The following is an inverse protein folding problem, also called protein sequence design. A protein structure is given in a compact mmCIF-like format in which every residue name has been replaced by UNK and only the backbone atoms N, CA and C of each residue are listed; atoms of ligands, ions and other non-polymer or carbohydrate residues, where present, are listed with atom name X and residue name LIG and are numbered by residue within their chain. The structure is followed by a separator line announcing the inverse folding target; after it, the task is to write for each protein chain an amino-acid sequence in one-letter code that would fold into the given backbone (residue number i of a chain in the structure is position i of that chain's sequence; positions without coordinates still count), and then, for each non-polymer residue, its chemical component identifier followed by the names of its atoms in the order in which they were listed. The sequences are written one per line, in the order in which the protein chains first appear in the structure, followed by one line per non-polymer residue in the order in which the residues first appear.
data_IF_952164593221
#
_entry.id   IF_952164593221
#
_cell.length_a   1.000
_cell.length_b   1.000
_cell.length_c   1.000
_cell.angle_alpha   90.00
_cell.angle_beta   90.00
_cell.angle_gamma   90.00
#
_symmetry.space_group_name_H-M   'P 1'
#
loop_
_entity.id
_entity.type
_entity.pdbx_description
1 polymer ?
#
# COMPACT_ATOMS: atom_id res chain seq x y z
N UNK A 1 -8.89 -0.92 21.18
CA UNK A 1 -8.64 -0.53 19.07
C UNK A 1 -8.69 1.19 19.74
N UNK A 2 -7.99 1.77 19.12
CA UNK A 2 -8.41 3.16 18.90
C UNK A 2 -9.59 3.32 18.36
N UNK A 3 -10.25 4.56 18.35
CA UNK A 3 -11.62 5.11 17.99
C UNK A 3 -11.39 6.29 16.86
N UNK A 4 -10.57 6.55 16.72
CA UNK A 4 -9.92 7.66 15.82
C UNK A 4 -9.88 7.09 14.39
N UNK A 5 -10.65 7.97 13.02
CA UNK A 5 -10.18 7.55 12.35
C UNK A 5 -8.60 7.61 11.65
N UNK A 6 -7.85 6.45 10.89
CA UNK A 6 -7.16 6.53 10.16
C UNK A 6 -6.62 7.32 8.95
N UNK A 7 -5.81 8.64 9.05
CA UNK A 7 -5.39 9.21 7.95
C UNK A 7 -3.94 8.64 7.20
N UNK A 8 -3.63 7.54 6.95
CA UNK A 8 -3.52 7.33 6.08
C UNK A 8 -3.09 7.50 4.50
N UNK A 9 -2.09 8.17 4.38
CA UNK A 9 -1.74 8.86 2.99
C UNK A 9 -0.29 9.57 3.22
N UNK A 10 0.04 9.65 1.96
CA UNK A 10 1.32 10.08 1.67
C UNK A 10 1.81 11.48 1.57
N UNK A 11 0.90 12.61 2.42
CA UNK A 11 0.62 13.86 2.49
C UNK A 11 1.97 14.35 3.33
N UNK A 12 2.99 14.01 4.01
CA UNK A 12 3.78 13.96 4.84
C UNK A 12 5.18 14.19 3.53
N UNK A 13 5.40 13.65 2.51
CA UNK A 13 5.84 13.70 1.38
C UNK A 13 6.34 14.19 0.96
N UNK A 14 7.71 15.25 0.33
CA UNK A 14 8.03 16.69 0.08
C UNK A 14 8.26 16.04 -1.57
N UNK A 15 8.61 14.64 -1.71
CA UNK A 15 8.06 14.27 -3.49
C UNK A 15 6.34 14.47 -3.65
N UNK A 16 5.66 14.21 -2.72
CA UNK A 16 4.62 14.70 -3.34
C UNK A 16 3.87 16.61 -3.61
N UNK A 17 4.60 17.39 -2.91
CA UNK A 17 4.78 18.83 -3.57
C UNK A 17 5.61 19.27 -4.57
N UNK A 18 6.56 18.62 -5.01
CA UNK A 18 7.03 18.86 -6.54
C UNK A 18 6.59 18.22 -7.46
N UNK A 19 5.78 16.97 -7.09
CA UNK A 19 5.28 16.32 -8.06
C UNK A 19 3.66 16.84 -8.33
N UNK A 20 3.30 17.07 -8.02
CA UNK A 20 1.94 18.09 -7.51
C UNK A 20 2.11 19.53 -8.86
N UNK A 21 3.26 20.08 -8.08
CA UNK A 21 3.81 21.28 -8.83
C UNK A 21 4.16 21.33 -10.03
N UNK A 22 4.66 19.97 -10.56
CA UNK A 22 5.18 19.53 -12.37
C UNK A 22 4.11 19.41 -13.00
N UNK A 23 2.90 18.65 -12.56
CA UNK A 23 1.91 17.99 -12.79
C UNK A 23 0.67 18.97 -13.10
N UNK A 24 0.49 19.61 -12.60
CA UNK A 24 -0.95 21.22 -12.15
C UNK A 24 -0.75 21.41 -13.59
N UNK A 25 -0.07 22.02 -14.44
CA UNK A 25 0.52 22.78 -16.12
C UNK A 25 -0.18 21.79 -16.39
N UNK A 26 -0.04 20.27 -16.57
CA UNK A 26 -0.72 19.59 -17.13
C UNK A 26 -2.36 19.42 -17.10
N UNK A 27 -2.85 19.72 -15.90
CA UNK A 27 -4.13 19.68 -15.28
C UNK A 27 -5.00 20.82 -15.41
N UNK A 28 -4.67 22.33 -15.45
CA UNK A 28 -5.28 23.31 -15.40
C UNK A 28 -5.02 23.87 -17.11
N UNK A 29 -4.38 23.25 -18.06
CA UNK A 29 -4.18 23.94 -19.05
C UNK A 29 -5.04 22.51 -20.33
N UNK A 30 -5.17 23.61 -21.52
CA UNK A 30 -6.09 23.09 -22.70
C UNK A 30 -4.52 22.87 -23.76
N UNK A 31 -4.24 21.44 -23.72
CA UNK A 31 -3.54 20.82 -24.51
C UNK A 31 -3.73 20.59 -26.10
N UNK A 32 -3.00 21.29 -26.75
CA UNK A 32 -3.46 21.06 -28.01
C UNK A 32 -3.11 19.53 -28.68
N UNK A 33 -2.44 18.41 -28.12
CA UNK A 33 -1.84 17.07 -28.64
C UNK A 33 -3.13 16.15 -29.18
N UNK A 34 -2.71 16.00 -30.18
CA UNK A 34 -3.91 14.61 -30.70
C UNK A 34 -3.65 13.38 -29.71
N UNK A 35 -2.57 12.83 -29.62
CA UNK A 35 -2.14 11.28 -29.11
C UNK A 35 -0.74 11.58 -27.78
N UNK A 36 -0.40 10.17 -27.18
CA UNK A 36 0.56 10.30 -26.45
C UNK A 36 1.80 10.61 -27.01
N UNK A 37 1.85 10.13 -28.10
CA UNK A 37 2.80 10.22 -29.16
C UNK A 37 3.21 11.50 -29.28
N UNK A 38 2.77 12.21 -30.17
CA UNK A 38 3.01 13.79 -30.01
C UNK A 38 3.05 14.85 -28.80
N UNK A 39 2.63 14.28 -27.86
CA UNK A 39 2.46 14.79 -26.07
C UNK A 39 4.15 14.52 -25.48
N UNK A 40 4.46 13.06 -25.71
CA UNK A 40 5.83 12.75 -25.22
C UNK A 40 6.80 13.49 -25.40
N UNK A 41 6.76 13.90 -27.47
CA UNK A 41 8.00 14.25 -28.26
C UNK A 41 7.93 15.68 -27.61
N UNK A 42 6.64 16.09 -27.72
CA UNK A 42 7.04 17.92 -27.39
C UNK A 42 7.07 18.82 -25.85
N UNK A 43 6.70 17.63 -25.05
CA UNK A 43 6.38 18.07 -23.87
C UNK A 43 7.64 16.62 -22.83
N UNK A 44 8.16 16.53 -23.10
CA UNK A 44 9.21 14.90 -22.16
C UNK A 44 9.36 15.01 -20.98
N UNK A 45 9.06 16.11 -20.23
CA UNK A 45 9.15 16.35 -18.90
C UNK A 45 7.55 16.35 -18.17
N UNK A 46 6.42 16.65 -18.86
CA UNK A 46 5.40 16.25 -18.83
C UNK A 46 4.67 15.12 -18.57
N UNK A 47 5.29 14.56 -19.73
CA UNK A 47 4.61 13.15 -19.86
C UNK A 47 5.52 12.24 -18.78
N UNK A 48 6.70 12.86 -18.38
CA UNK A 48 7.92 11.92 -17.27
C UNK A 48 6.51 12.19 -15.83
N UNK A 49 6.26 13.29 -15.76
CA UNK A 49 5.33 13.95 -14.42
C UNK A 49 4.59 13.39 -14.50
N UNK A 50 3.43 12.92 -15.60
CA UNK A 50 1.98 12.03 -15.88
C UNK A 50 2.33 10.99 -15.14
N UNK A 51 3.51 10.17 -16.12
CA UNK A 51 3.85 9.11 -15.31
C UNK A 51 4.18 8.48 -14.35
N UNK A 52 4.89 9.35 -13.80
CA UNK A 52 5.25 9.41 -12.15
C UNK A 52 3.76 9.34 -11.03
N UNK A 53 3.01 10.42 -11.73
CA UNK A 53 1.81 11.13 -10.74
C UNK A 53 0.77 9.39 -10.86
N UNK A 54 0.85 8.95 -11.84
CA UNK A 54 -0.13 7.64 -11.94
C UNK A 54 0.27 6.76 -11.50
N UNK A 55 1.61 6.72 -10.94
CA UNK A 55 2.32 5.56 -10.55
C UNK A 55 2.12 6.09 -8.41
N UNK A 56 2.31 7.09 -8.57
CA UNK A 56 2.42 7.71 -7.27
C UNK A 56 1.23 7.94 -6.45
N UNK A 57 -0.10 8.09 -7.04
CA UNK A 57 -1.36 8.23 -6.97
C UNK A 57 -1.69 6.85 -6.63
N UNK A 58 -1.29 5.58 -7.77
CA UNK A 58 -1.89 4.61 -7.10
C UNK A 58 -1.22 3.66 -5.70
N UNK A 59 0.08 4.22 -5.14
CA UNK A 59 0.52 3.94 -4.13
C UNK A 59 0.05 4.64 -2.99
N UNK A 60 -0.23 6.25 -3.14
CA UNK A 60 -1.06 6.65 -2.00
C UNK A 60 -2.39 5.95 -1.94
N UNK A 61 -3.11 5.43 -3.00
CA UNK A 61 -4.33 4.76 -2.88
C UNK A 61 -4.56 3.71 -2.18
N UNK A 62 -3.10 2.54 -2.03
CA UNK A 62 -2.98 1.47 -1.52
C UNK A 62 -3.11 1.54 0.45
N UNK A 63 -2.55 3.17 0.87
CA UNK A 63 -2.59 3.55 2.39
C UNK A 63 -3.75 4.02 2.55
N UNK A 64 -5.02 4.46 1.36
CA UNK A 64 -6.19 4.59 1.46
C UNK A 64 -6.85 3.65 2.05
N UNK A 65 -6.76 2.65 0.96
CA UNK A 65 -7.28 1.32 0.93
C UNK A 65 -7.16 0.53 2.12
N UNK A 66 -6.25 0.41 2.81
CA UNK A 66 -6.03 0.23 4.31
C UNK A 66 -7.04 0.44 5.27
N UNK A 67 -6.99 1.53 5.23
CA UNK A 67 -7.58 1.96 6.38
C UNK A 67 -9.63 1.49 6.72
N UNK A 68 -9.66 0.26 5.80
CA UNK A 68 -11.12 0.14 6.23
C UNK A 68 -10.77 -1.00 7.13
N UNK A 69 -9.31 -1.45 7.36
CA UNK A 69 -9.25 -2.42 7.95
C UNK A 69 -9.65 -2.59 9.34
N UNK A 70 -8.78 -1.60 10.02
CA UNK A 70 -9.78 -1.41 11.44
C UNK A 70 -10.83 -1.10 11.45
N UNK A 71 -11.57 -0.88 10.58
CA UNK A 71 -12.92 -0.79 10.76
C UNK A 71 -13.75 -1.65 10.87
N UNK A 72 -13.38 -2.83 9.93
CA UNK A 72 -13.69 -4.06 9.30
C UNK A 72 -13.76 -4.48 11.37
N UNK A 73 -12.46 -4.86 11.54
CA UNK A 73 -11.98 -5.07 12.94
C UNK A 73 -13.21 -4.47 14.11
N UNK A 74 -13.40 -2.88 13.62
CA UNK A 74 -14.19 -2.35 14.78
C UNK A 74 -15.48 -2.69 14.64
N UNK A 75 -16.45 -3.88 13.71
CA UNK A 75 -17.72 -4.54 13.89
C UNK A 75 -17.99 -4.72 15.58
N UNK A 76 -18.93 -3.91 15.79
CA UNK A 76 -20.10 -4.35 17.20
C UNK A 76 -20.78 -5.26 16.64
N UNK A 77 -21.35 -6.27 15.69
CA UNK A 77 -22.38 -6.56 15.48
C UNK A 77 -21.69 -8.13 14.91
N UNK A 78 -21.61 -8.94 15.89
CA UNK A 78 -21.07 -10.29 14.55
C UNK A 78 -21.50 -11.71 15.46
N UNK A 79 -22.51 -12.54 14.90
CA UNK A 79 -22.08 -12.71 13.40
C UNK A 79 -22.85 -11.73 13.04
N UNK A 80 -22.34 -11.36 11.51
CA UNK A 80 -22.87 -10.57 10.21
C UNK A 80 -23.78 -11.37 9.51
N UNK A 81 -25.47 -10.64 9.59
CA UNK A 81 -26.36 -11.30 9.03
C UNK A 81 -26.18 -11.14 7.67
N UNK A 82 -26.52 -12.10 6.56
CA UNK A 82 -26.53 -12.00 5.40
C UNK A 82 -27.98 -12.86 4.75
N UNK A 83 -27.82 -12.96 3.68
CA UNK A 83 -29.20 -13.53 3.08
C UNK A 83 -29.47 -15.14 2.81
N UNK A 84 -27.98 -15.85 2.45
CA UNK A 84 -27.53 -17.06 2.46
C UNK A 84 -27.35 -17.93 3.64
N UNK A 85 -26.03 -17.19 4.60
CA UNK A 85 -25.71 -17.69 5.85
C UNK A 85 -25.08 -16.29 6.28
N UNK A 86 -25.37 -16.23 7.73
CA UNK A 86 -24.58 -15.02 8.62
C UNK A 86 -23.25 -15.43 8.64
N UNK A 87 -22.26 -14.34 8.41
CA UNK A 87 -21.35 -14.29 8.77
C UNK A 87 -20.88 -14.52 10.11
N UNK A 88 -20.29 -15.80 10.09
CA UNK A 88 -19.97 -16.10 12.20
C UNK A 88 -18.64 -15.44 12.63
N UNK A 89 -17.64 -15.19 13.43
CA UNK A 89 -16.62 -14.27 14.35
C UNK A 89 -15.31 -15.28 13.26
N UNK A 90 -15.26 -16.64 13.24
CA UNK A 90 -14.13 -16.93 12.72
C UNK A 90 -13.92 -16.66 11.20
N UNK A 91 -15.27 -16.82 10.47
CA UNK A 91 -14.76 -16.45 8.56
C UNK A 91 -15.22 -14.78 8.48
N UNK A 92 -15.69 -14.42 9.89
CA UNK A 92 -15.12 -12.73 9.36
C UNK A 92 -13.61 -12.07 9.79
N UNK A 93 -13.01 -12.67 10.69
CA UNK A 93 -11.66 -12.31 11.36
C UNK A 93 -10.71 -13.03 10.26
N UNK A 94 -10.81 -14.26 9.24
CA UNK A 94 -10.54 -14.84 8.32
C UNK A 94 -10.42 -14.16 7.08
N UNK A 95 -11.78 -13.40 6.63
CA UNK A 95 -11.81 -12.38 5.34
C UNK A 95 -10.76 -11.51 6.04
N UNK A 96 -10.51 -10.80 6.83
CA UNK A 96 -9.90 -9.41 7.03
C UNK A 96 -8.33 -9.85 6.93
N UNK A 97 -8.33 -11.11 7.77
CA UNK A 97 -6.46 -11.30 7.13
C UNK A 97 -6.44 -11.40 5.82
N UNK A 98 -7.39 -12.06 5.36
CA UNK A 98 -7.34 -12.86 4.23
C UNK A 98 -6.98 -11.26 2.79
N UNK A 99 -7.80 -9.92 3.22
CA UNK A 99 -7.88 -8.81 2.41
C UNK A 99 -6.94 -8.23 2.78
N UNK A 100 -6.36 -7.83 4.52
CA UNK A 100 -5.03 -7.20 4.46
C UNK A 100 -3.91 -7.94 3.91
N UNK A 101 -3.92 -8.71 3.81
CA UNK A 101 -2.46 -9.85 3.17
C UNK A 101 -2.76 -9.42 1.34
N UNK A 102 -3.72 -9.24 1.09
CA UNK A 102 -3.77 -8.93 -0.64
C UNK A 102 -3.41 -7.56 -0.65
N UNK A 103 -4.22 -6.44 0.46
CA UNK A 103 -3.95 -5.03 -0.05
C UNK A 103 -2.20 -4.73 0.59
N UNK A 104 -1.56 -5.55 1.31
CA UNK A 104 -0.05 -5.55 1.54
C UNK A 104 0.58 -6.02 0.72
N UNK A 105 0.28 -7.13 0.12
CA UNK A 105 0.72 -7.71 -1.50
C UNK A 105 0.87 -6.25 -2.50
N UNK A 106 -0.27 -5.95 -2.63
CA UNK A 106 -0.75 -4.67 -3.73
C UNK A 106 0.23 -3.44 -3.59
N UNK A 107 0.55 -3.09 -2.01
CA UNK A 107 1.21 -1.91 -1.42
C UNK A 107 2.61 -2.08 -2.27
N UNK A 108 3.20 -3.09 -1.78
CA UNK A 108 4.70 -3.62 -2.46
C UNK A 108 4.82 -3.71 -4.08
N UNK A 109 3.84 -4.49 -4.69
CA UNK A 109 4.01 -4.40 -5.60
C UNK A 109 4.06 -2.93 -6.54
N UNK A 110 2.73 -2.18 -5.91
CA UNK A 110 3.01 -0.43 -6.25
C UNK A 110 4.27 -0.03 -6.07
N UNK A 111 4.76 -0.14 -5.20
CA UNK A 111 5.82 0.72 -4.38
C UNK A 111 6.96 0.24 -5.91
N UNK A 112 7.07 -1.23 -5.95
CA UNK A 112 8.05 -1.68 -7.05
C UNK A 112 8.07 -0.64 -8.08
N UNK A 113 6.78 -1.05 -8.35
CA UNK A 113 6.51 -0.02 -9.96
C UNK A 113 7.15 1.71 -10.06
N UNK A 114 6.57 2.39 -8.91
CA UNK A 114 7.15 3.49 -9.05
C UNK A 114 8.58 3.84 -8.91
N UNK A 115 9.28 3.00 -8.12
CA UNK A 115 10.59 2.95 -8.25
C UNK A 115 11.28 2.80 -9.73
N UNK A 116 10.70 1.97 -10.00
CA UNK A 116 11.01 1.48 -11.88
C UNK A 116 10.37 2.79 -12.87
N UNK A 117 9.70 3.26 -12.61
CA UNK A 117 8.97 4.42 -13.14
C UNK A 117 10.13 5.58 -13.00
N UNK A 118 10.24 6.41 -11.54
CA UNK A 118 11.34 7.34 -11.27
C UNK A 118 12.60 7.40 -11.61
N UNK A 119 13.18 6.36 -11.46
CA UNK A 119 14.35 5.32 -11.60
C UNK A 119 15.07 5.39 -13.26
N UNK A 120 13.92 5.26 -13.95
CA UNK A 120 13.52 4.65 -15.37
C UNK A 120 14.44 3.49 -15.74
N UNK A 121 14.15 2.48 -14.54
CA UNK A 121 14.95 1.32 -14.35
C UNK A 121 14.45 0.02 -15.97
N UNK A 122 13.14 0.18 -16.32
CA UNK A 122 12.89 -0.35 -17.25
C UNK A 122 13.27 -1.83 -17.22
N UNK A 123 12.66 -2.32 -15.73
CA UNK A 123 12.45 -3.34 -15.68
C UNK A 123 11.06 -4.60 -16.34
N UNK A 124 10.62 -4.97 -16.80
CA UNK A 124 9.18 -5.11 -17.40
C UNK A 124 8.33 -6.03 -16.36
N UNK A 125 7.37 -5.77 -16.10
CA UNK A 125 6.59 -6.10 -15.17
C UNK A 125 6.81 -7.88 -14.58
N UNK A 126 6.61 -8.85 -15.27
CA UNK A 126 6.95 -9.99 -15.26
C UNK A 126 8.00 -9.87 -14.25
N UNK A 127 9.42 -9.25 -14.43
CA UNK A 127 10.36 -9.72 -13.45
C UNK A 127 10.61 -8.49 -12.28
N UNK A 128 9.75 -7.82 -11.96
CA UNK A 128 9.76 -6.42 -10.98
C UNK A 128 9.41 -7.24 -9.91
N UNK A 129 10.63 -7.93 -9.10
CA UNK A 129 10.19 -7.99 -7.62
C UNK A 129 11.59 -7.57 -6.86
N UNK A 130 11.50 -7.75 -5.78
CA UNK A 130 12.89 -7.44 -4.74
C UNK A 130 13.97 -8.11 -5.05
N UNK A 131 14.21 -9.26 -5.04
CA UNK A 131 14.99 -9.70 -5.76
C UNK A 131 15.93 -9.32 -7.07
N UNK A 132 14.99 -8.69 -7.65
CA UNK A 132 15.89 -8.62 -9.13
C UNK A 132 16.13 -7.20 -9.25
N UNK A 133 15.05 -6.43 -8.26
CA UNK A 133 15.19 -4.59 -7.96
C UNK A 133 16.64 -4.85 -7.39
N UNK A 134 17.26 -5.91 -5.89
CA UNK A 134 18.20 -6.01 -5.24
C UNK A 134 19.55 -6.15 -6.17
N UNK A 135 19.31 -6.11 -7.50
CA UNK A 135 20.15 -6.72 -8.13
C UNK A 135 21.20 -5.24 -8.91
N UNK A 136 19.62 -4.12 -9.27
CA UNK A 136 20.26 -3.35 -10.05
C UNK A 136 20.64 -1.95 -9.08
N UNK A 137 19.44 -1.91 -7.61
CA UNK A 137 19.70 -0.59 -7.10
C UNK A 137 21.11 -0.88 -6.12
N UNK A 138 21.12 -2.15 -6.01
CA UNK A 138 22.68 -2.19 -4.49
C UNK A 138 23.47 -1.31 -4.49
N UNK A 139 24.26 -1.13 -5.47
CA UNK A 139 25.26 -0.46 -5.65
C UNK A 139 25.31 1.11 -6.19
N UNK A 140 23.71 1.55 -6.71
CA UNK A 140 23.79 2.89 -6.80
C UNK A 140 22.90 3.46 -5.97
N UNK A 141 21.89 2.48 -5.17
CA UNK A 141 20.93 3.05 -4.80
C UNK A 141 20.17 2.41 -3.35
N UNK A 142 21.21 2.59 -2.71
CA UNK A 142 20.98 1.30 -1.38
C UNK A 142 19.92 1.39 -0.35
N UNK A 143 20.07 2.89 -0.51
CA UNK A 143 18.84 3.64 0.51
C UNK A 143 17.34 3.23 0.46
N UNK A 144 17.23 3.15 -1.39
CA UNK A 144 16.16 3.14 -1.95
C UNK A 144 15.93 1.39 -1.37
N UNK A 145 16.50 1.06 -1.51
CA UNK A 145 16.49 -1.23 -1.64
C UNK A 145 16.76 -1.38 -0.27
N UNK A 146 16.58 -0.49 0.62
CA UNK A 146 16.17 -0.81 2.59
C UNK A 146 14.96 -0.38 2.59
N UNK A 147 14.71 0.78 1.80
CA UNK A 147 13.45 1.00 1.80
C UNK A 147 11.96 -0.41 1.27
N UNK A 148 12.43 -0.40 0.59
CA UNK A 148 11.83 -1.41 -0.35
C UNK A 148 11.60 -2.78 0.13
N UNK A 149 12.36 -2.82 0.90
CA UNK A 149 12.66 -3.98 1.84
C UNK A 149 12.06 -4.38 3.27
N UNK A 150 11.85 -3.21 3.57
CA UNK A 150 10.68 -3.12 4.85
C UNK A 150 9.17 -2.85 4.00
N UNK A 151 9.05 -2.84 2.69
CA UNK A 151 8.04 -2.57 2.08
C UNK A 151 7.52 -3.99 1.98
N UNK A 152 8.73 -4.90 1.36
CA UNK A 152 8.38 -6.36 1.32
C UNK A 152 8.03 -7.14 2.29
N UNK A 153 8.64 -6.73 3.84
CA UNK A 153 8.72 -7.32 5.00
C UNK A 153 7.30 -7.37 4.95
N UNK A 154 6.12 -6.02 4.47
CA UNK A 154 5.32 -5.95 5.59
C UNK A 154 3.97 -7.27 5.27
N UNK A 155 3.23 -6.99 6.80
CA UNK A 155 2.10 -8.07 6.33
C UNK A 155 2.99 -9.53 7.06
N UNK A 156 4.49 -9.45 7.02
CA UNK A 156 4.88 -10.80 7.25
C UNK A 156 4.47 -11.65 8.68
N UNK A 157 3.99 -11.34 9.91
CA UNK A 157 3.35 -11.93 10.87
C UNK A 157 2.33 -12.43 10.32
N UNK A 158 1.79 -11.93 9.68
CA UNK A 158 0.32 -12.48 9.16
C UNK A 158 0.32 -13.79 8.08
N UNK A 159 1.35 -13.59 7.23
CA UNK A 159 1.85 -14.03 6.14
C UNK A 159 2.58 -15.14 6.73
N UNK A 160 2.80 -15.32 7.81
CA UNK A 160 3.39 -16.61 8.14
C UNK A 160 2.19 -17.35 8.51
N UNK A 161 1.48 -16.99 9.57
CA UNK A 161 0.20 -17.71 10.03
C UNK A 161 -0.73 -18.42 8.37
N UNK A 162 -0.92 -17.40 7.46
CA UNK A 162 -1.29 -17.86 6.62
C UNK A 162 -0.94 -18.96 5.62
N UNK A 163 0.62 -19.21 5.90
CA UNK A 163 1.50 -19.95 4.94
C UNK A 163 0.83 -21.28 6.06
N UNK A 164 1.52 -21.19 7.16
CA UNK A 164 1.08 -22.35 8.01
C UNK A 164 -0.46 -23.10 7.62
N UNK A 165 -1.18 -22.33 6.82
CA UNK A 165 -2.79 -22.62 7.18
C UNK A 165 -2.39 -23.23 5.69
N UNK A 166 -1.84 -22.70 5.04
CA UNK A 166 -1.66 -23.29 3.65
C UNK A 166 -1.23 -24.83 3.16
N UNK A 167 -0.01 -24.86 4.31
CA UNK A 167 0.95 -25.92 3.62
C UNK A 167 -0.07 -27.12 5.28
N UNK A 168 0.29 -26.71 6.46
CA UNK A 168 -0.14 -27.57 7.71
C UNK A 168 -1.85 -27.57 7.38
N UNK A 169 -2.73 -26.95 7.37
CA UNK A 169 -4.15 -26.91 7.22
C UNK A 169 -4.47 -25.99 8.68
N UNK A 170 -3.77 -25.65 9.30
CA UNK A 170 -3.45 -24.76 10.44
C UNK A 170 -3.47 -23.55 10.21
N UNK A 171 -5.02 -22.94 10.62
CA UNK A 171 -5.06 -21.41 10.82
C UNK A 171 -4.66 -21.50 11.95
N UNK A 172 -4.03 -20.28 12.24
CA UNK A 172 -4.36 -20.00 14.09
C UNK A 172 -4.70 -18.51 13.76
N UNK A 173 -5.61 -18.21 13.96
CA UNK A 173 -5.93 -16.12 13.82
C UNK A 173 -5.97 -15.94 15.60
N UNK A 174 -4.67 -16.14 16.10
CA UNK A 174 -4.09 -15.51 17.29
C UNK A 174 -5.53 -16.05 18.57
N UNK A 175 -5.75 -17.10 18.10
CA UNK A 175 -6.91 -17.50 19.50
C UNK A 175 -6.00 -18.86 20.14
N UNK A 176 -4.97 -18.89 20.09
CA UNK A 176 -4.64 -20.30 20.53
C UNK A 176 -5.18 -21.70 20.29
N UNK A 177 -6.07 -21.63 20.12
CA UNK A 177 -7.02 -22.84 19.98
C UNK A 177 -8.03 -22.56 18.84
N UNK A 178 -7.78 -22.78 17.88
CA UNK A 178 -8.14 -22.26 16.49
C UNK A 178 -9.54 -23.06 15.89
N UNK A 179 -9.18 -24.55 16.15
CA UNK A 179 -10.07 -25.04 15.89
C UNK A 179 -11.47 -26.01 16.92
N UNK A 180 -11.25 -25.40 18.23
CA UNK A 180 -12.12 -25.01 19.33
C UNK A 180 -13.03 -23.90 18.87
N UNK A 181 -12.30 -22.35 18.32
CA UNK A 181 -12.64 -21.35 17.97
C UNK A 181 -13.60 -21.68 16.74
N UNK A 182 -13.24 -21.91 15.73
CA UNK A 182 -13.69 -22.30 14.50
C UNK A 182 -15.04 -23.38 15.01
N UNK A 183 -15.34 -23.93 15.58
CA UNK A 183 -16.26 -24.85 15.99
C UNK A 183 -17.73 -24.41 16.60
N UNK A 184 -16.79 -23.95 17.56
CA UNK A 184 -17.67 -22.26 18.17
C UNK A 184 -18.02 -21.56 17.43
N UNK A 185 -17.63 -21.01 16.82
CA UNK A 185 -18.12 -20.19 15.42
C UNK A 185 -19.38 -20.82 15.14
N UNK A 186 -18.83 -21.98 14.30
CA UNK A 186 -20.24 -22.61 13.51
C UNK A 186 -21.29 -22.82 13.99
N UNK A 187 -21.16 -23.00 15.52
CA UNK A 187 -22.21 -23.11 16.27
C UNK A 187 -23.40 -22.04 16.67
N UNK A 188 -22.68 -20.74 16.15
CA UNK A 188 -23.22 -19.77 16.99
C UNK A 188 -24.83 -19.56 16.05
N UNK A 189 -24.67 -19.98 14.53
CA UNK A 189 -26.13 -20.17 13.79
C UNK A 189 -26.90 -20.74 14.50
N UNK A 190 -26.48 -21.96 14.93
CA UNK A 190 -27.42 -22.64 15.82
C UNK A 190 -27.97 -22.69 17.55
N UNK A 191 -27.45 -21.31 17.59
CA UNK A 191 -27.92 -20.99 19.45
C UNK A 191 -27.31 -21.91 20.44
N UNK A 192 -26.55 -23.01 19.88
CA UNK A 192 -25.59 -23.98 21.06
C UNK A 192 -24.86 -23.19 21.48
N UNK A 193 -24.66 -23.08 22.58
CA UNK A 193 -23.90 -23.07 23.91
C UNK A 193 -22.35 -24.51 24.19
N UNK A 194 -21.22 -24.29 24.38
CA UNK A 194 -20.38 -25.37 25.06
C UNK A 194 -20.31 -24.27 26.38
N UNK A 195 -20.33 -24.92 27.45
CA UNK A 195 -19.75 -24.39 28.87
C UNK A 195 -19.12 -24.34 29.44
N UNK A 196 -18.18 -23.37 29.11
CA UNK A 196 -16.64 -23.02 29.93
C UNK A 196 -16.12 -23.00 28.49
N UNK A 197 -16.36 -22.31 27.51
CA UNK A 197 -15.94 -21.61 26.17
C UNK A 197 -15.96 -20.21 26.06
N UNK A 198 -15.74 -18.75 26.52
CA UNK A 198 -16.20 -17.95 26.05
C UNK A 198 -15.95 -17.39 24.21
N UNK A 199 -16.60 -17.46 23.49
CA UNK A 199 -16.42 -16.98 22.20
C UNK A 199 -16.35 -16.00 21.71
N UNK A 200 -17.19 -15.57 22.50
CA UNK A 200 -17.35 -13.54 22.33
C UNK A 200 -15.78 -13.30 23.12
N UNK A 201 -15.35 -13.17 24.35
CA UNK A 201 -13.98 -13.27 24.68
C UNK A 201 -12.75 -13.64 23.66
N UNK A 202 -12.54 -14.86 23.27
CA UNK A 202 -11.84 -15.20 22.14
C UNK A 202 -11.36 -14.51 21.08
N UNK A 203 -12.79 -14.26 20.33
CA UNK A 203 -13.17 -13.49 19.20
C UNK A 203 -12.45 -11.64 19.60
N UNK A 204 -12.73 -11.07 20.84
CA UNK A 204 -12.40 -10.19 20.87
C UNK A 204 -10.58 -10.48 21.25
N UNK A 205 -10.05 -10.85 22.08
CA UNK A 205 -8.96 -11.14 22.14
C UNK A 205 -8.00 -11.18 20.70
N UNK A 206 -8.54 -11.96 19.80
CA UNK A 206 -7.61 -12.46 18.38
C UNK A 206 -7.81 -11.57 17.64
N UNK A 207 -9.19 -10.49 17.59
CA UNK A 207 -9.67 -9.22 16.38
C UNK A 207 -8.63 -8.13 17.41
N UNK A 208 -8.15 -7.82 18.53
CA UNK A 208 -7.02 -6.77 18.92
C UNK A 208 -6.03 -7.03 18.72
N UNK A 209 -5.62 -8.96 19.10
CA UNK A 209 -3.97 -8.81 18.07
C UNK A 209 -3.91 -8.61 16.95
N UNK A 210 -5.07 -8.83 15.73
CA UNK A 210 -4.71 -8.92 14.76
C UNK A 210 -5.10 -7.22 14.28
N UNK A 211 -5.85 -6.13 14.99
CA UNK A 211 -5.50 -4.96 14.75
C UNK A 211 -4.42 -4.63 15.31
N UNK A 212 -3.60 -4.52 16.07
CA UNK A 212 -2.58 -4.36 16.59
C UNK A 212 -1.52 -4.87 16.03
N UNK A 213 -1.19 -6.10 15.08
CA UNK A 213 -0.23 -5.86 14.23
C UNK A 213 -0.46 -5.51 12.85
N UNK A 214 -1.61 -5.10 12.30
CA UNK A 214 -2.42 -4.53 11.73
C UNK A 214 -1.68 -2.94 11.20
N UNK A 215 -2.29 -2.03 12.47
CA UNK A 215 -1.98 -0.78 12.38
C UNK A 215 -0.52 -0.83 12.62
N UNK A 216 0.19 -1.63 13.56
CA UNK A 216 1.70 -0.90 13.02
C UNK A 216 2.29 -1.40 11.95
N UNK A 217 1.94 -2.96 11.14
CA UNK A 217 2.74 -3.13 9.93
C UNK A 217 2.49 -1.49 8.87
N UNK A 218 0.82 -1.08 8.74
CA UNK A 218 1.30 -0.37 7.97
C UNK A 218 1.30 1.18 8.64
N UNK A 219 1.75 1.61 9.89
CA UNK A 219 2.80 2.62 10.31
C UNK A 219 4.14 2.51 9.77
N UNK A 220 4.66 1.17 10.12
CA UNK A 220 5.94 1.12 9.57
C UNK A 220 5.49 1.36 8.25
N UNK A 221 5.10 0.88 7.48
CA UNK A 221 4.99 0.49 5.52
C UNK A 221 4.98 1.86 5.70
N UNK A 222 3.94 3.20 5.94
CA UNK A 222 3.89 4.28 5.74
C UNK A 222 5.02 5.28 5.92
N UNK A 223 5.85 4.85 6.87
CA UNK A 223 7.19 5.66 7.48
C UNK A 223 8.04 5.29 6.13
N UNK A 224 8.37 4.15 5.85
CA UNK A 224 9.12 3.73 5.04
C UNK A 224 9.04 4.31 3.36
N UNK A 225 7.49 4.62 3.15
CA UNK A 225 7.04 4.82 1.78
C UNK A 225 7.20 6.27 1.55
N UNK A 226 6.97 7.00 2.59
CA UNK A 226 7.56 8.29 2.89
C UNK A 226 8.87 8.73 2.78
N UNK A 227 9.45 8.01 3.39
CA UNK A 227 11.28 7.88 3.45
C UNK A 227 11.62 7.51 1.95
N UNK A 228 10.73 6.49 1.34
CA UNK A 228 11.18 5.79 -0.28
C UNK A 228 10.94 7.25 -1.18
N UNK A 229 9.77 7.81 -0.92
CA UNK A 229 9.09 8.89 -1.87
C UNK A 229 10.35 9.92 -1.86
N UNK A 230 10.25 10.42 -0.87
CA UNK A 230 11.72 11.26 -0.65
C UNK A 230 12.99 11.14 -1.02
N UNK A 231 13.56 10.22 -0.79
CA UNK A 231 14.85 9.76 -1.80
C UNK A 231 14.74 9.79 -2.75
N UNK A 232 13.54 9.17 -3.61
CA UNK A 232 13.04 9.79 -5.04
C UNK A 232 13.23 11.44 -4.86
N UNK A 233 12.82 12.08 -4.73
CA UNK A 233 13.05 13.72 -5.22
C UNK A 233 14.03 14.11 -5.93
N UNK A 234 15.09 13.65 -5.52
CA UNK A 234 16.29 14.40 -6.27
C UNK A 234 16.60 14.01 -7.80
N UNK A 235 16.13 12.59 -7.62
CA UNK A 235 16.14 11.55 -9.35
C UNK A 235 15.27 11.72 -9.99
N UNK A 236 13.87 12.56 -9.37
CA UNK A 236 12.82 13.12 -10.16
C UNK A 236 12.81 14.22 -10.89
N UNK A 237 12.81 15.32 -9.59
CA UNK A 237 13.67 16.72 -9.83
C UNK A 237 14.31 16.87 -10.83
N UNK A 238 15.45 16.75 -10.42
CA UNK A 238 16.72 16.40 -11.97
C UNK A 238 16.25 16.19 -13.05
N UNK A 239 15.55 14.99 -13.11
CA UNK A 239 15.13 14.53 -14.42
C UNK A 239 14.19 15.41 -14.82
N UNK A 240 12.80 15.57 -14.12
CA UNK A 240 11.99 16.61 -14.61
C UNK A 240 12.70 17.75 -15.58
N UNK A 241 13.78 18.58 -14.74
CA UNK A 241 13.99 19.59 -14.97
C UNK A 241 15.16 19.25 -16.56
N UNK A 242 15.75 18.43 -16.40
CA UNK A 242 16.76 17.60 -17.68
C UNK A 242 15.83 17.56 -18.86
N UNK A 243 14.78 17.30 -18.97
CA UNK A 243 13.62 16.67 -19.71
C UNK A 243 12.50 18.22 -20.19
N UNK A 244 12.66 18.98 -19.48
CA UNK A 244 12.37 20.49 -19.30
C UNK A 244 13.23 21.03 -20.62
N UNK A 245 14.14 21.17 -20.61
CA UNK A 245 15.21 22.10 -21.60
C UNK A 245 14.50 21.87 -23.14
N UNK A 246 13.96 21.04 -23.47
CA UNK A 246 13.77 20.42 -24.73
C UNK A 246 12.06 20.45 -25.05
N UNK A 247 11.58 21.16 -24.03
CA UNK A 247 10.30 21.23 -24.10
C UNK A 247 9.89 22.22 -24.96
N UNK A 248 8.27 22.39 -24.60
CA UNK A 248 7.84 23.46 -25.77
C UNK A 248 7.36 24.58 -24.81
N UNK A 249 6.82 23.79 -23.61
CA UNK A 249 6.33 24.83 -22.12
C UNK A 249 6.80 24.91 -21.68
N UNK A 250 8.15 24.26 -20.97
CA UNK A 250 9.21 24.74 -19.89
C UNK A 250 8.40 24.12 -18.37
N UNK A 251 9.45 24.37 -17.59
CA UNK A 251 8.49 23.77 -16.58
C UNK A 251 7.97 25.04 -15.75
N UNK A 252 7.40 24.86 -14.56
CA UNK A 252 6.02 25.65 -13.83
C UNK A 252 6.87 26.49 -13.03
N UNK A 253 6.52 28.22 -12.99
CA UNK A 253 7.12 28.99 -12.25
C UNK A 253 7.64 28.40 -10.79
N UNK A 254 6.98 28.04 -10.10
CA UNK A 254 6.76 27.11 -8.75
C UNK A 254 7.66 26.24 -8.66
N UNK A 255 7.94 25.18 -9.63
CA UNK A 255 9.15 24.59 -10.06
C UNK A 255 10.51 25.08 -10.35
N UNK A 256 10.70 26.24 -10.67
CA UNK A 256 11.75 27.27 -10.90
C UNK A 256 11.90 27.50 -9.74
N UNK A 257 11.14 28.05 -9.06
CA UNK A 257 11.51 28.41 -7.84
C UNK A 257 11.47 28.04 -6.83
N UNK A 258 11.48 26.67 -6.24
CA UNK A 258 11.55 25.70 -5.12
C UNK A 258 12.46 24.48 -5.35
N UNK A 259 12.17 24.32 -6.61
CA UNK A 259 13.20 23.02 -6.49
C UNK A 259 14.39 23.17 -7.11
N UNK A 260 14.29 24.05 -8.65
CA UNK A 260 15.69 23.69 -9.80
C UNK A 260 16.65 24.49 -8.56
N UNK A 261 17.88 23.43 -8.67
CA UNK A 261 18.99 23.75 -8.04
C UNK A 261 19.45 24.83 -9.00
N UNK A 262 20.03 25.51 -7.93
CA UNK A 262 20.99 27.11 -8.39
C UNK A 262 21.98 26.84 -9.00
#
# INVERSE_FOLDING_TARGET
METEYYWWDLEESTFKGVLYDSINTYFLHDHPYKDWEEFSTADPHMAYAHLTYVRFDALEQQFVDLRVIPQMLGAKAVPLPSLVQDINRYDWLKSIVDLALFRFASLRDIAYHFVNEVLEINLPDHKLNIKQLGKVLKDKYPEILEHLKTLDKTGMPLRQDRNERAHKGFCNLYTEDDQMFKNMAWSESHSMCITGYDLVATYEKSRDEIYNIVVKEVKEALQACVELSDDLYVYYRDRHDALSKNSRCGVSHHFHGYHRER
#
